data_IF_037769857997
#
_entry.id   IF_037769857997
#
_cell.length_a   1.000
_cell.length_b   1.000
_cell.length_c   1.000
_cell.angle_alpha   90.00
_cell.angle_beta   90.00
_cell.angle_gamma   90.00
#
_symmetry.space_group_name_H-M   'P 1'
#
loop_
_entity.id
_entity.type
_entity.pdbx_description
1 polymer ?
#
# COMPACT_ATOMS: atom_id res chain seq x y z
N UNK A 1 4.53 0.91 -6.30
CA UNK A 1 3.78 0.22 -5.28
C UNK A 1 3.79 -0.92 -5.75
N UNK A 2 3.59 -1.74 -6.41
CA UNK A 2 3.32 -3.10 -6.63
C UNK A 2 4.59 -3.94 -6.54
N UNK A 3 5.82 -3.23 -6.38
CA UNK A 3 6.52 -4.32 -6.59
C UNK A 3 7.08 -4.18 -5.03
N UNK A 4 7.01 -3.12 -4.50
CA UNK A 4 7.38 -3.25 -3.24
C UNK A 4 6.63 -3.79 -2.14
N UNK A 5 5.69 -4.50 -2.59
CA UNK A 5 4.73 -5.26 -2.00
C UNK A 5 4.83 -6.64 -2.30
N UNK A 6 5.64 -6.75 -3.79
CA UNK A 6 5.82 -8.39 -4.06
C UNK A 6 6.83 -9.23 -3.87
N UNK A 7 7.64 -8.06 -3.05
CA UNK A 7 8.63 -9.00 -2.40
C UNK A 7 8.55 -9.72 -1.24
N UNK A 8 7.08 -9.35 -0.76
CA UNK A 8 6.43 -9.59 0.94
C UNK A 8 5.25 -10.95 0.63
N UNK A 9 4.73 -10.89 -0.62
CA UNK A 9 3.69 -11.68 -1.37
C UNK A 9 3.06 -11.50 -2.35
N UNK A 10 2.18 -12.64 -2.56
CA UNK A 10 1.13 -11.88 -4.09
C UNK A 10 0.27 -10.90 -4.02
N UNK A 11 0.29 -10.19 -4.74
CA UNK A 11 -0.52 -8.93 -4.75
C UNK A 11 -1.86 -9.40 -5.62
N UNK A 12 -2.61 -9.05 -5.32
CA UNK A 12 -3.90 -9.44 -5.76
C UNK A 12 -4.58 -8.07 -6.41
N UNK A 13 -4.20 -7.10 -5.89
CA UNK A 13 -4.68 -5.37 -6.09
C UNK A 13 -3.92 -4.76 -5.81
N UNK A 14 -3.68 -3.56 -6.52
CA UNK A 14 -3.49 -1.95 -6.16
C UNK A 14 -3.61 -1.28 -6.75
N UNK A 15 -4.50 0.15 -5.82
CA UNK A 15 -4.67 1.19 -6.36
C UNK A 15 -5.12 2.00 -5.49
N UNK A 16 -3.95 2.87 -6.17
CA UNK A 16 -3.42 4.49 -6.08
C UNK A 16 -4.90 5.26 -6.04
N UNK A 17 -4.99 5.77 -5.21
CA UNK A 17 -5.93 6.84 -5.07
C UNK A 17 -5.14 8.27 -5.41
N UNK A 18 -5.64 8.73 -6.57
CA UNK A 18 -5.11 10.18 -7.49
C UNK A 18 -6.31 10.89 -7.21
N UNK A 19 -5.83 12.13 -6.60
CA UNK A 19 -6.64 13.24 -6.61
C UNK A 19 -6.93 13.45 -8.49
N UNK A 20 -8.21 13.54 -8.68
CA UNK A 20 -8.38 14.20 -9.97
C UNK A 20 -8.24 15.67 -10.54
N UNK A 21 -8.41 16.67 -9.28
CA UNK A 21 -8.18 17.68 -10.00
C UNK A 21 -6.48 18.37 -9.89
N UNK A 22 -5.95 17.78 -9.15
CA UNK A 22 -4.77 17.82 -9.37
C UNK A 22 -3.36 17.00 -9.34
N UNK A 23 -4.28 15.85 -10.14
CA UNK A 23 -3.54 14.91 -10.83
C UNK A 23 -2.60 13.94 -9.97
N UNK A 24 -2.18 14.64 -8.82
CA UNK A 24 -1.54 14.92 -7.76
C UNK A 24 -1.60 12.87 -6.92
N UNK A 25 -1.10 12.14 -6.79
CA UNK A 25 -1.58 11.20 -5.80
C UNK A 25 -1.92 11.53 -4.53
N UNK A 26 -3.22 11.47 -3.85
CA UNK A 26 -3.39 11.56 -2.75
C UNK A 26 -2.41 11.67 -1.28
N UNK A 27 -1.41 10.27 -1.78
CA UNK A 27 -0.53 9.66 -0.39
C UNK A 27 -1.10 9.10 0.20
N UNK A 28 -2.63 8.17 -0.60
CA UNK A 28 -2.61 6.91 0.23
C UNK A 28 -3.46 6.36 -1.30
N UNK A 29 -3.03 4.68 -0.96
CA UNK A 29 -3.47 3.41 -2.08
C UNK A 29 -4.12 2.39 -1.00
N UNK A 30 -4.52 1.45 -1.84
CA UNK A 30 -5.13 0.14 -1.41
C UNK A 30 -4.43 -1.12 -1.99
N UNK A 31 -4.33 -1.56 -1.16
CA UNK A 31 -3.33 -2.85 -1.71
C UNK A 31 -3.83 -4.01 -0.84
N UNK A 32 -4.49 -5.19 -2.10
CA UNK A 32 -4.62 -6.25 -1.91
C UNK A 32 -3.86 -7.29 -1.98
N UNK A 33 -4.15 -8.44 -0.73
CA UNK A 33 -2.67 -9.49 -0.83
C UNK A 33 -3.52 -10.72 -0.61
N UNK A 34 -2.90 -11.63 -1.57
CA UNK A 34 -3.66 -13.04 -1.18
C UNK A 34 -3.74 -13.30 0.58
N UNK A 35 -3.10 -13.32 1.28
CA UNK A 35 -2.81 -13.96 2.52
C UNK A 35 -2.77 -12.57 3.23
N UNK A 36 -3.51 -13.03 4.50
CA UNK A 36 -3.28 -11.83 5.60
C UNK A 36 -1.50 -11.75 6.66
N UNK A 37 -0.85 -13.36 6.65
CA UNK A 37 0.20 -12.80 7.21
C UNK A 37 1.13 -12.17 6.25
N UNK A 38 1.03 -12.17 4.90
CA UNK A 38 1.92 -11.11 3.88
C UNK A 38 1.68 -10.17 3.82
N UNK A 39 0.53 -9.60 4.13
CA UNK A 39 0.09 -8.10 4.22
C UNK A 39 0.40 -7.81 5.79
N UNK A 40 0.59 -8.15 6.52
CA UNK A 40 1.08 -8.01 7.86
C UNK A 40 2.66 -7.41 7.19
N UNK A 41 3.30 -8.81 6.89
CA UNK A 41 5.06 -8.01 6.81
C UNK A 41 5.05 -7.19 6.03
N UNK A 42 4.18 -7.29 4.80
CA UNK A 42 4.88 -5.56 4.19
C UNK A 42 4.51 -4.30 4.48
N UNK A 43 3.16 -4.32 5.44
CA UNK A 43 2.69 -3.01 6.16
C UNK A 43 3.99 -3.41 7.17
N UNK A 44 4.74 -3.86 8.35
CA UNK A 44 5.53 -3.64 8.86
C UNK A 44 7.11 -3.32 7.99
N UNK A 45 7.25 -3.54 7.30
CA UNK A 45 8.81 -3.32 6.38
C UNK A 45 8.50 -1.98 5.34
N UNK A 46 7.16 -1.80 4.81
CA UNK A 46 6.89 -0.37 4.26
C UNK A 46 6.69 0.57 4.89
N UNK A 47 5.64 0.56 6.17
CA UNK A 47 5.00 1.03 7.19
C UNK A 47 6.15 2.27 7.38
N UNK A 48 6.25 3.53 7.53
CA UNK A 48 7.42 4.72 7.41
C UNK A 48 8.35 4.91 6.85
N UNK A 49 7.78 3.89 5.51
CA UNK A 49 9.41 3.88 4.35
C UNK A 49 9.42 5.85 4.01
N UNK A 50 10.33 5.95 3.73
CA UNK A 50 10.05 7.33 2.67
C UNK A 50 10.57 6.85 1.22
N UNK A 51 9.47 7.26 -0.04
CA UNK A 51 9.44 7.39 -0.49
C UNK A 51 9.35 8.26 -2.06
N UNK A 52 10.49 8.59 -2.50
CA UNK A 52 10.66 10.23 -3.32
C UNK A 52 10.20 11.54 -2.53
N UNK A 53 10.86 11.20 -1.49
CA UNK A 53 10.52 12.69 -0.53
C UNK A 53 9.29 12.56 0.84
N UNK A 54 8.66 11.53 0.56
CA UNK A 54 7.56 11.26 1.25
C UNK A 54 7.28 9.88 2.05
N UNK A 55 6.96 10.48 3.58
CA UNK A 55 6.74 9.22 4.13
C UNK A 55 5.12 8.08 3.50
N UNK A 56 5.81 7.45 3.10
CA UNK A 56 4.13 6.38 2.83
C UNK A 56 3.88 5.57 4.16
N UNK A 57 2.52 5.84 4.67
CA UNK A 57 1.91 5.03 6.10
C UNK A 57 1.46 3.52 5.31
N UNK A 58 1.45 2.67 5.62
CA UNK A 58 0.85 1.20 5.39
C UNK A 58 0.32 0.89 6.61
N UNK A 59 -1.05 0.28 6.61
CA UNK A 59 -1.80 -0.55 7.20
C UNK A 59 -2.71 -1.67 7.14
N UNK A 60 -3.01 -2.48 8.19
CA UNK A 60 -3.98 -3.46 7.45
C UNK A 60 -5.79 -2.42 7.44
N UNK A 61 -5.65 -3.11 5.63
CA UNK A 61 -6.77 -2.53 5.31
C UNK A 61 -8.08 -3.26 5.77
N UNK A 62 -8.64 -2.92 7.51
CA UNK A 62 -9.89 -4.03 8.20
C UNK A 62 -10.89 -3.77 6.86
N UNK A 63 -11.77 -4.71 5.89
CA UNK A 63 -12.92 -4.50 5.32
C UNK A 63 -13.94 -4.13 6.39
N UNK A 64 -14.82 -2.65 5.96
CA UNK A 64 -15.86 -2.71 6.42
C UNK A 64 -16.71 -3.91 6.43
N UNK A 65 -17.49 -4.25 7.57
CA UNK A 65 -18.31 -4.98 7.39
C UNK A 65 -19.14 -4.16 7.15
#
# INVERSE_FOLDING_TARGET
MKEAFAQFGEVKRAKIVKDRDTNRSKGFGFVEMDDANEGQRAIDALNDKELGGRTLRVNEARPKE
#
